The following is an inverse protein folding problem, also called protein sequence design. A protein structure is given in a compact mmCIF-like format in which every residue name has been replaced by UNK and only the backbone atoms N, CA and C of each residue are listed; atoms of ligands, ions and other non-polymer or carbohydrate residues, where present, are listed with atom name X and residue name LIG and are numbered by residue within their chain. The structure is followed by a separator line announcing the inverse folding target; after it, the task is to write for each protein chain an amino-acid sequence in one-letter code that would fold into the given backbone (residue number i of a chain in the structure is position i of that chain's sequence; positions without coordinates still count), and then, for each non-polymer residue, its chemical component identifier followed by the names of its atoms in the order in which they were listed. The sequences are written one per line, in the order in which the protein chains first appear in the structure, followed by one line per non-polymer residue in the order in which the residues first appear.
data_IF_940353715412
#
_entry.id   IF_940353715412
#
_cell.length_a   1.000
_cell.length_b   1.000
_cell.length_c   1.000
_cell.angle_alpha   90.00
_cell.angle_beta   90.00
_cell.angle_gamma   90.00
#
_symmetry.space_group_name_H-M   'P 1'
#
loop_
_entity.id
_entity.type
_entity.pdbx_description
1 polymer ?
#
# COMPACT_ATOMS: atom_id res chain seq x y z
N UNK A 1 -16.10 -20.75 2.96
CA UNK A 1 -16.39 -19.61 2.16
C UNK A 1 -16.39 -20.74 0.83
N UNK A 2 -16.81 -19.92 0.07
CA UNK A 2 -17.21 -19.83 -1.48
C UNK A 2 -16.12 -19.77 -2.41
N UNK A 3 -15.35 -20.61 -3.41
CA UNK A 3 -14.42 -19.90 -4.33
C UNK A 3 -14.78 -18.23 -5.08
N UNK A 4 -16.47 -18.04 -4.93
CA UNK A 4 -16.77 -16.93 -5.51
C UNK A 4 -16.64 -15.77 -4.40
N UNK A 5 -16.58 -16.03 -3.09
CA UNK A 5 -16.66 -15.17 -2.16
C UNK A 5 -15.26 -14.82 -1.86
N UNK A 6 -14.11 -15.59 -2.35
CA UNK A 6 -12.81 -15.39 -1.98
C UNK A 6 -12.16 -14.61 -2.88
N UNK A 7 -12.74 -14.77 -4.33
CA UNK A 7 -12.34 -14.00 -5.69
C UNK A 7 -12.83 -12.56 -4.89
N UNK A 8 -13.94 -12.21 -4.56
CA UNK A 8 -15.04 -11.07 -4.31
C UNK A 8 -14.02 -10.31 -3.20
N UNK A 9 -13.16 -10.59 -2.57
CA UNK A 9 -12.70 -10.61 -1.38
C UNK A 9 -11.06 -10.06 -2.22
N UNK A 10 -10.21 -10.52 -2.74
CA UNK A 10 -8.85 -10.35 -3.72
C UNK A 10 -9.56 -9.14 -4.44
N UNK A 11 -10.52 -9.07 -5.44
CA UNK A 11 -10.61 -7.59 -5.90
C UNK A 11 -10.71 -6.60 -4.85
N UNK A 12 -11.80 -6.64 -4.01
CA UNK A 12 -11.76 -5.37 -3.09
C UNK A 12 -10.47 -4.77 -2.53
N UNK A 13 -10.15 -6.01 -2.01
CA UNK A 13 -8.16 -5.38 -1.49
C UNK A 13 -7.55 -5.01 -2.19
N UNK A 14 -7.48 -5.86 -3.97
CA UNK A 14 -6.49 -5.26 -4.95
C UNK A 14 -6.96 -3.31 -4.78
N UNK A 15 -7.99 -2.75 -4.90
CA UNK A 15 -8.52 -2.16 -5.21
C UNK A 15 -8.18 -0.94 -3.68
N UNK A 16 -8.86 -1.62 -2.45
CA UNK A 16 -7.70 -0.53 -1.68
C UNK A 16 -6.26 -0.30 -1.86
N UNK A 17 -5.78 -1.86 -1.27
CA UNK A 17 -4.43 -1.23 -1.57
C UNK A 17 -3.53 -0.32 -2.67
N UNK A 18 -4.16 -0.60 -4.00
CA UNK A 18 -4.14 0.84 -4.98
C UNK A 18 -4.48 2.16 -4.24
N UNK A 19 -5.73 2.35 -3.49
CA UNK A 19 -6.02 3.69 -3.03
C UNK A 19 -5.07 4.01 -1.79
N UNK A 20 -4.78 3.06 -1.63
CA UNK A 20 -3.83 3.78 -0.04
C UNK A 20 -2.11 3.63 -0.84
N UNK A 21 -2.07 2.99 -2.10
CA UNK A 21 -0.74 3.41 -2.16
C UNK A 21 -0.32 4.36 -3.13
N UNK A 22 -1.50 5.30 -3.82
CA UNK A 22 -1.97 6.25 -4.29
C UNK A 22 -1.74 7.63 -3.09
N UNK A 23 -2.13 7.05 -2.21
CA UNK A 23 -2.56 8.27 -0.64
C UNK A 23 -1.04 8.94 -0.32
N UNK A 24 -0.54 7.37 -0.32
CA UNK A 24 1.26 7.42 0.67
C UNK A 24 2.39 7.94 -0.48
N UNK A 25 2.33 7.90 -2.04
CA UNK A 25 2.71 8.51 -3.00
C UNK A 25 2.79 9.99 -2.56
N UNK A 26 1.51 10.38 -2.34
CA UNK A 26 1.09 11.51 -2.47
C UNK A 26 0.86 12.61 -0.87
N UNK A 27 1.42 11.93 -0.79
CA UNK A 27 1.60 11.92 1.02
C UNK A 27 2.63 13.32 0.99
N UNK A 28 3.98 13.05 0.40
CA UNK A 28 4.67 14.38 0.87
C UNK A 28 5.86 13.90 1.16
N UNK A 29 6.39 12.62 1.31
CA UNK A 29 7.41 12.03 2.72
C UNK A 29 8.77 12.23 1.86
N UNK A 30 8.83 12.53 0.82
CA UNK A 30 10.47 12.92 -0.02
C UNK A 30 10.39 14.00 0.26
N UNK A 31 9.58 14.95 0.63
CA UNK A 31 9.63 16.36 0.89
C UNK A 31 9.90 16.21 2.93
N UNK A 32 8.89 15.72 3.38
CA UNK A 32 9.52 15.40 4.22
C UNK A 32 10.86 14.76 5.04
N UNK A 33 11.11 13.87 4.28
CA UNK A 33 12.55 13.13 4.29
C UNK A 33 13.57 14.26 4.39
N UNK A 34 13.79 15.61 3.62
CA UNK A 34 14.81 16.47 3.51
C UNK A 34 14.34 17.50 4.50
N UNK A 35 13.24 17.76 5.48
CA UNK A 35 12.91 18.67 6.48
C UNK A 35 13.58 18.65 7.74
N UNK A 36 13.59 19.10 8.69
CA UNK A 36 13.93 19.20 9.79
C UNK A 36 13.35 18.22 11.09
N UNK A 37 13.22 16.93 11.64
CA UNK A 37 12.37 16.62 12.60
C UNK A 37 11.38 17.48 12.68
N UNK A 38 11.71 18.59 13.60
CA UNK A 38 10.61 19.49 14.39
C UNK A 38 9.76 19.90 13.36
N UNK A 39 10.09 19.76 11.84
CA UNK A 39 8.85 20.47 10.96
C UNK A 39 8.37 19.17 10.36
N UNK A 40 8.24 17.82 10.71
CA UNK A 40 7.75 16.73 10.30
C UNK A 40 6.32 16.54 10.66
N UNK A 41 5.06 16.39 9.54
CA UNK A 41 3.93 16.19 9.76
C UNK A 41 3.54 14.69 10.10
N UNK A 42 4.50 13.75 9.86
CA UNK A 42 4.89 12.17 10.06
C UNK A 42 5.91 11.86 9.35
N UNK A 43 6.43 11.08 10.60
CA UNK A 43 7.97 10.24 10.06
C UNK A 43 7.53 9.76 8.62
N UNK A 44 8.45 10.35 7.91
CA UNK A 44 8.72 10.10 6.59
C UNK A 44 8.68 8.43 6.33
N UNK A 45 9.80 7.70 7.45
CA UNK A 45 10.33 6.27 7.22
C UNK A 45 9.05 5.24 7.14
N UNK A 46 8.04 5.87 8.22
CA UNK A 46 6.54 5.08 8.43
C UNK A 46 5.70 5.18 7.20
N UNK A 47 5.86 6.25 6.13
CA UNK A 47 5.21 6.52 4.66
C UNK A 47 5.78 5.40 3.69
N UNK A 48 7.64 5.53 4.15
CA UNK A 48 8.38 4.31 3.43
C UNK A 48 8.01 2.62 3.80
N UNK A 49 7.94 2.15 4.90
CA UNK A 49 7.39 1.26 5.58
C UNK A 49 5.87 0.92 4.55
N UNK A 50 5.24 1.58 4.81
CA UNK A 50 3.60 1.42 4.55
C UNK A 50 3.45 1.27 2.66
N UNK A 51 4.12 2.34 2.23
CA UNK A 51 4.63 1.92 0.71
C UNK A 51 5.38 0.50 0.29
N UNK A 52 6.19 -0.01 0.68
CA UNK A 52 6.75 -1.07 0.82
C UNK A 52 5.89 -2.58 1.19
N UNK A 53 5.38 -2.31 2.35
CA UNK A 53 4.18 -3.36 2.61
C UNK A 53 3.36 -3.49 1.81
N UNK A 54 2.45 -2.24 1.41
CA UNK A 54 1.14 -2.58 -0.06
C UNK A 54 2.04 -2.61 -1.13
N UNK A 55 3.30 -2.73 -1.61
CA UNK A 55 3.37 -3.19 -2.69
C UNK A 55 4.05 -4.71 -2.42
N UNK A 56 4.52 -5.07 -1.26
CA UNK A 56 4.58 -6.60 -1.20
C UNK A 56 3.32 -7.45 -0.90
N UNK A 57 1.78 -6.42 -0.83
CA UNK A 57 1.08 -7.13 -0.63
C UNK A 57 0.11 -7.49 -2.07
N UNK A 58 0.17 -6.24 -2.45
CA UNK A 58 -0.16 -6.08 -4.39
C UNK A 58 -0.12 -7.33 -4.88
N UNK A 59 1.94 -7.22 -5.07
CA UNK A 59 2.54 -8.67 -5.24
C UNK A 59 2.39 -10.17 -4.71
N UNK A 60 1.80 -10.09 -4.01
CA UNK A 60 1.23 -11.49 -3.27
C UNK A 60 -0.65 -11.76 -3.82
N UNK A 61 -0.78 -10.43 -4.07
CA UNK A 61 -2.04 -10.69 -4.85
C UNK A 61 -2.18 -11.52 -6.33
N UNK A 62 -1.37 -10.41 -6.59
CA UNK A 62 -1.01 -11.20 -8.24
C UNK A 62 -0.56 -11.99 -8.56
N UNK A 63 0.43 -12.95 -7.43
CA UNK A 63 0.77 -13.99 -7.28
C UNK A 63 -0.26 -15.13 -7.58
N UNK A 64 -1.25 -14.64 -6.84
CA UNK A 64 -2.34 -15.60 -6.35
C UNK A 64 -3.27 -16.17 -7.12
N UNK A 65 -3.48 -14.75 -8.42
CA UNK A 65 -4.39 -14.66 -9.21
C UNK A 65 -3.54 -15.84 -10.51
N UNK A 66 -2.16 -15.38 -10.59
CA UNK A 66 -1.37 -15.53 -11.57
C UNK A 66 -1.24 -17.22 -11.18
N UNK A 67 -1.48 -18.34 -10.20
CA UNK A 67 -1.45 -19.25 -10.11
C UNK A 67 -2.86 -20.07 -10.29
N UNK A 68 -3.89 -19.30 -10.73
CA UNK A 68 -5.41 -20.24 -11.01
C UNK A 68 -5.52 -20.18 -12.53
#
# INVERSE_FOLDING_TARGET
MSMNGDREFEVELEAEIKVELTMVQSSGAEEAAGAPPSEWLFDPADAERDEAGLRNLLGALEALEGDT
#
